data_IF_612333200859
#
_entry.id   IF_612333200859
#
_cell.length_a   1.000
_cell.length_b   1.000
_cell.length_c   1.000
_cell.angle_alpha   90.00
_cell.angle_beta   90.00
_cell.angle_gamma   90.00
#
_symmetry.space_group_name_H-M   'P 1'
#
loop_
_entity.id
_entity.type
_entity.pdbx_description
1 polymer ?
#
# COMPACT_ATOMS: atom_id res chain seq x y z
N UNK A 1 -3.22 12.19 -3.30
CA UNK A 1 -1.95 12.06 -3.69
C UNK A 1 -1.84 13.47 -3.97
N UNK A 2 -2.60 14.10 -4.94
CA UNK A 2 -2.26 15.55 -5.16
C UNK A 2 -2.04 16.32 -3.76
N UNK A 3 -2.64 15.78 -2.62
CA UNK A 3 -2.10 16.32 -1.21
C UNK A 3 -0.29 16.75 -0.97
N UNK A 4 0.08 15.19 -1.17
CA UNK A 4 1.41 14.62 -1.20
C UNK A 4 2.24 15.72 -1.53
N UNK A 5 1.99 15.52 -3.06
CA UNK A 5 2.77 16.60 -4.23
C UNK A 5 2.44 17.81 -4.10
N UNK A 6 1.42 18.50 -3.51
CA UNK A 6 1.07 19.77 -2.84
C UNK A 6 2.23 20.05 -1.81
N UNK A 7 1.76 18.94 -0.51
CA UNK A 7 2.62 19.56 0.68
C UNK A 7 4.35 19.48 -0.29
N UNK A 8 4.67 18.61 -1.00
CA UNK A 8 6.24 18.52 -1.28
C UNK A 8 6.70 19.85 -2.05
N UNK A 9 5.82 20.35 -2.78
CA UNK A 9 6.27 21.63 -3.44
C UNK A 9 5.68 22.55 -2.87
N UNK A 10 5.26 22.91 -1.54
CA UNK A 10 4.76 23.89 -0.86
C UNK A 10 6.19 23.96 0.41
N UNK A 11 6.48 22.64 0.85
CA UNK A 11 7.83 22.49 1.69
C UNK A 11 9.23 23.15 0.89
N UNK A 12 9.49 22.40 -0.42
CA UNK A 12 10.69 22.94 -1.23
C UNK A 12 10.41 24.79 -1.58
N UNK A 13 9.37 25.35 -1.68
CA UNK A 13 8.79 26.34 -2.12
C UNK A 13 9.08 27.48 -0.69
N UNK A 14 8.88 27.00 0.34
CA UNK A 14 9.28 27.74 1.75
C UNK A 14 10.62 27.69 2.10
N UNK A 15 10.83 26.40 2.23
CA UNK A 15 12.22 26.28 2.80
C UNK A 15 13.57 27.08 1.57
N UNK A 16 13.00 27.37 0.57
CA UNK A 16 13.77 27.96 -0.66
C UNK A 16 13.38 28.95 -0.24
N UNK A 17 12.36 29.93 -0.22
CA UNK A 17 12.17 31.17 0.22
C UNK A 17 12.71 31.48 1.29
N UNK A 18 12.70 30.62 2.71
CA UNK A 18 13.31 31.16 4.02
C UNK A 18 14.43 31.08 3.49
N UNK A 19 15.37 30.57 3.26
CA UNK A 19 16.98 30.43 2.62
C UNK A 19 17.50 31.70 2.04
N UNK A 20 16.71 32.33 0.94
CA UNK A 20 16.92 33.08 0.20
C UNK A 20 16.82 34.22 1.12
N UNK A 21 15.50 34.38 1.52
CA UNK A 21 14.98 35.29 2.75
C UNK A 21 16.38 35.79 3.74
N UNK A 22 16.98 34.72 4.34
CA UNK A 22 18.48 35.20 5.34
C UNK A 22 19.36 35.08 4.86
N UNK A 23 19.84 34.78 3.63
CA UNK A 23 20.75 35.30 3.04
C UNK A 23 21.00 36.75 2.33
N UNK A 24 19.49 37.19 1.78
CA UNK A 24 19.46 38.19 0.96
C UNK A 24 19.37 39.09 1.95
N UNK A 25 19.17 39.02 3.49
CA UNK A 25 19.30 40.32 4.52
C UNK A 25 20.58 40.56 5.04
N UNK A 26 21.57 39.21 4.95
CA UNK A 26 22.54 39.45 6.17
C UNK A 26 24.01 40.08 5.02
N UNK A 27 23.57 39.50 3.79
CA UNK A 27 24.67 40.18 2.22
C UNK A 27 24.55 41.34 1.54
N UNK A 28 23.14 41.46 1.70
CA UNK A 28 22.86 42.47 0.82
C UNK A 28 23.10 43.58 1.15
N UNK A 29 22.26 43.98 2.66
CA UNK A 29 22.30 45.22 3.11
C UNK A 29 23.53 45.51 3.74
N UNK A 30 24.70 44.78 3.70
CA UNK A 30 25.99 44.52 4.33
C UNK A 30 27.30 45.43 3.58
N UNK A 31 26.63 45.34 2.16
CA UNK A 31 27.79 45.46 1.17
C UNK A 31 27.13 46.48 -0.14
N UNK A 32 26.46 47.22 0.12
CA UNK A 32 26.19 48.45 -0.62
C UNK A 32 27.65 49.15 -1.08
N UNK A 33 28.46 48.58 -1.84
CA UNK A 33 29.55 49.28 -2.58
C UNK A 33 29.19 48.73 -4.00
N UNK A 34 28.94 49.56 -4.75
CA UNK A 34 29.23 49.80 -6.10
C UNK A 34 29.71 48.76 -6.87
N UNK A 35 30.31 47.38 -6.92
CA UNK A 35 30.57 46.73 -7.93
C UNK A 35 30.67 45.36 -7.88
N UNK A 36 29.41 44.75 -7.51
CA UNK A 36 29.00 42.85 -7.19
C UNK A 36 27.68 42.86 -7.64
N UNK A 37 27.12 43.27 -8.79
CA UNK A 37 25.74 42.75 -8.76
C UNK A 37 25.42 42.02 -9.96
N UNK A 38 26.60 40.99 -10.22
CA UNK A 38 26.81 39.77 -11.09
C UNK A 38 27.28 38.69 -10.56
N UNK A 39 27.96 39.19 -9.12
CA UNK A 39 27.95 38.06 -8.04
C UNK A 39 27.35 37.57 -6.79
N UNK A 40 26.21 39.02 -7.11
CA UNK A 40 25.01 39.06 -6.32
C UNK A 40 24.21 37.91 -6.76
N UNK A 41 23.88 37.81 -8.09
CA UNK A 41 23.02 36.89 -8.87
C UNK A 41 23.35 35.38 -8.72
N UNK A 42 24.83 35.43 -8.85
CA UNK A 42 25.03 34.11 -8.83
C UNK A 42 25.92 33.37 -7.38
N UNK A 43 25.34 34.27 -6.20
CA UNK A 43 24.97 33.72 -4.97
C UNK A 43 23.97 33.31 -4.78
N UNK A 44 23.13 34.42 -4.55
CA UNK A 44 21.61 34.13 -5.09
C UNK A 44 21.15 32.62 -5.68
N UNK A 45 21.33 32.54 -6.56
CA UNK A 45 21.27 31.35 -7.64
C UNK A 45 21.41 30.00 -6.71
N UNK A 46 22.57 29.96 -6.35
CA UNK A 46 23.54 29.25 -5.62
C UNK A 46 22.48 28.75 -4.49
N UNK A 47 22.07 29.95 -3.76
CA UNK A 47 21.82 29.65 -2.42
C UNK A 47 20.26 28.87 -2.58
N UNK A 48 19.41 29.41 -3.38
CA UNK A 48 18.42 29.21 -3.78
C UNK A 48 18.18 27.93 -4.16
N UNK A 49 19.08 26.72 -5.07
CA UNK A 49 19.50 25.75 -5.26
C UNK A 49 19.89 25.32 -3.96
N UNK A 50 20.57 25.35 -3.19
CA UNK A 50 20.90 24.48 -1.94
C UNK A 50 20.33 24.46 -1.21
N UNK A 51 18.83 25.74 -1.45
CA UNK A 51 17.59 25.38 -0.30
C UNK A 51 16.52 24.03 -0.79
N UNK A 52 17.06 24.11 -2.13
CA UNK A 52 15.75 23.05 -2.94
C UNK A 52 16.60 21.67 -2.49
N UNK A 53 18.17 21.61 -2.43
CA UNK A 53 18.73 20.19 -2.67
C UNK A 53 18.01 19.91 -0.69
N UNK A 54 18.20 21.15 0.19
CA UNK A 54 18.66 20.96 1.66
C UNK A 54 16.62 19.73 1.68
N UNK A 55 15.31 21.03 0.72
CA UNK A 55 14.59 20.72 1.02
C UNK A 55 14.14 18.97 0.84
N UNK A 56 14.36 19.00 -0.28
CA UNK A 56 14.52 16.99 -1.21
C UNK A 56 15.29 16.49 -0.17
N UNK A 57 16.48 16.65 0.24
CA UNK A 57 17.28 15.61 1.46
C UNK A 57 16.19 15.53 2.66
N UNK A 58 15.98 16.31 3.21
CA UNK A 58 14.79 16.32 4.71
C UNK A 58 13.52 15.83 4.32
N UNK A 59 13.08 16.14 3.14
CA UNK A 59 11.46 15.50 2.83
C UNK A 59 12.11 14.09 2.77
N UNK A 60 13.16 13.74 2.12
CA UNK A 60 13.10 12.30 1.29
C UNK A 60 13.44 11.40 3.20
N UNK A 61 14.51 12.09 3.73
CA UNK A 61 14.91 11.19 5.11
C UNK A 61 13.30 11.58 5.76
N UNK A 62 12.92 12.48 5.96
CA UNK A 62 11.55 12.16 7.23
C UNK A 62 10.33 11.08 6.02
N UNK A 63 10.35 10.62 4.80
CA UNK A 63 9.35 10.30 4.46
C UNK A 63 9.85 8.55 4.78
N UNK A 64 11.18 8.51 4.58
CA UNK A 64 11.57 7.31 5.01
C UNK A 64 11.23 7.00 6.41
N UNK A 65 11.01 7.53 7.08
CA UNK A 65 10.87 7.14 8.61
C UNK A 65 9.12 6.60 8.72
N UNK A 66 8.49 7.58 8.05
CA UNK A 66 7.28 7.11 7.75
C UNK A 66 7.05 5.57 6.84
N UNK A 67 7.34 5.85 6.21
CA UNK A 67 7.00 4.71 4.64
C UNK A 67 8.20 3.82 5.17
N UNK A 68 8.76 3.60 5.64
CA UNK A 68 10.06 2.46 5.63
C UNK A 68 11.12 1.96 4.26
N UNK A 69 10.18 2.67 3.11
CA UNK A 69 11.22 2.76 2.04
C UNK A 69 12.39 2.97 1.61
N UNK A 70 13.78 2.08 1.66
CA UNK A 70 14.96 2.62 1.44
C UNK A 70 15.49 3.42 0.31
N UNK A 71 14.45 3.58 -0.64
CA UNK A 71 14.84 4.60 -1.80
C UNK A 71 14.57 5.79 -1.40
N UNK A 72 13.69 6.13 -0.22
CA UNK A 72 14.05 7.44 0.54
C UNK A 72 15.04 7.64 0.98
N UNK A 73 15.79 7.00 2.04
CA UNK A 73 17.22 7.23 2.87
C UNK A 73 18.20 6.94 1.73
N UNK A 74 18.52 6.19 0.90
CA UNK A 74 19.45 6.23 0.09
C UNK A 74 19.41 7.70 -1.15
N UNK A 75 18.29 8.18 -1.65
CA UNK A 75 18.07 9.46 -1.94
C UNK A 75 18.45 10.53 -1.29
N UNK A 76 17.58 10.26 -0.17
CA UNK A 76 18.04 11.89 0.76
C UNK A 76 19.67 11.57 1.16
N UNK A 77 20.07 10.78 1.72
CA UNK A 77 21.49 10.66 2.39
C UNK A 77 22.52 11.23 0.70
N UNK A 78 22.02 10.84 -0.47
CA UNK A 78 22.68 11.50 -1.60
C UNK A 78 22.77 13.00 -1.87
N UNK A 79 21.62 13.07 -1.81
CA UNK A 79 21.22 15.03 -1.79
C UNK A 79 22.25 15.66 -0.42
N UNK A 80 22.23 15.27 0.54
CA UNK A 80 22.73 15.48 1.98
C UNK A 80 23.96 15.82 1.59
N UNK A 81 25.02 14.56 0.75
CA UNK A 81 26.10 14.30 0.56
C UNK A 81 26.45 15.09 -0.72
N UNK A 82 25.69 15.74 -1.84
CA UNK A 82 25.47 17.00 -2.70
C UNK A 82 25.40 17.92 -2.37
N UNK A 83 25.02 18.37 -1.05
CA UNK A 83 25.16 19.85 -0.37
C UNK A 83 26.47 20.28 0.58
N UNK A 84 26.83 19.24 0.72
CA UNK A 84 28.57 19.01 1.60
C UNK A 84 29.56 19.10 0.14
N UNK A 85 29.08 18.46 -1.01
CA UNK A 85 30.37 18.31 -2.02
C UNK A 85 29.86 20.55 -2.79
N UNK A 86 28.77 20.86 -2.80
CA UNK A 86 28.80 21.61 -3.43
C UNK A 86 29.12 23.13 -2.57
N UNK A 87 29.10 22.81 -0.75
CA UNK A 87 29.32 23.93 -0.30
C UNK A 87 30.95 23.94 -0.30
N UNK A 88 31.84 22.84 -0.45
CA UNK A 88 33.27 22.58 -0.74
C UNK A 88 33.76 22.87 -2.12
N UNK A 89 32.92 22.80 -2.68
CA UNK A 89 33.42 23.67 -4.55
C UNK A 89 33.00 25.31 -4.28
N UNK A 90 31.97 25.98 -3.32
CA UNK A 90 31.55 27.15 -3.43
C UNK A 90 32.65 27.76 -2.41
N UNK A 91 33.64 27.08 -1.83
CA UNK A 91 35.00 27.74 -1.24
C UNK A 91 35.83 28.65 -2.09
N UNK A 92 35.96 27.88 -3.39
CA UNK A 92 36.73 28.56 -4.50
C UNK A 92 35.46 30.01 -4.19
N UNK A 93 34.85 30.29 -4.66
CA UNK A 93 33.41 31.43 -5.10
C UNK A 93 32.88 32.49 -3.95
N UNK A 94 33.06 30.96 -2.73
CA UNK A 94 32.33 32.10 -1.86
C UNK A 94 33.11 32.15 -0.28
N UNK A 95 34.03 33.20 0.05
CA UNK A 95 34.64 33.41 0.75
C UNK A 95 34.52 33.72 2.53
N UNK A 96 32.78 33.91 2.34
CA UNK A 96 32.26 33.75 3.89
C UNK A 96 32.12 32.37 4.38
N UNK A 97 31.54 31.64 3.74
CA UNK A 97 31.30 30.17 4.01
C UNK A 97 32.80 29.42 4.33
N UNK A 98 33.59 30.04 4.08
CA UNK A 98 34.91 29.23 4.76
C UNK A 98 35.42 29.65 5.88
N UNK A 99 35.20 30.99 6.27
CA UNK A 99 35.80 31.99 7.48
C UNK A 99 34.12 31.69 8.27
N UNK A 100 32.78 31.28 8.00
CA UNK A 100 31.95 30.51 8.99
C UNK A 100 31.93 28.81 9.19
N UNK A 101 32.26 28.13 8.40
CA UNK A 101 32.35 26.95 8.65
C UNK A 101 33.90 26.40 8.72
N UNK A 102 34.78 26.84 7.93
CA UNK A 102 36.53 25.94 8.40
C UNK A 102 36.38 24.51 7.22
N UNK A 103 35.32 24.56 6.29
CA UNK A 103 34.86 23.86 5.54
C UNK A 103 35.58 23.16 4.57
N UNK A 104 36.86 24.21 3.90
CA UNK A 104 37.98 23.56 2.79
C UNK A 104 38.46 23.07 3.91
N UNK A 105 37.97 21.20 3.42
CA UNK A 105 38.84 20.29 3.48
C UNK A 105 39.00 19.51 2.59
N UNK A 106 39.93 19.14 1.84
CA UNK A 106 40.40 18.47 1.07
C UNK A 106 39.59 16.45 1.17
N UNK A 107 39.63 15.89 1.97
CA UNK A 107 38.91 15.19 2.80
C UNK A 107 37.64 15.18 2.82
N UNK A 108 36.60 16.33 3.37
CA UNK A 108 35.40 16.45 2.83
C UNK A 108 34.84 16.31 1.20
N UNK A 109 35.70 17.48 1.14
CA UNK A 109 35.36 17.22 -0.55
C UNK A 109 35.39 16.09 -1.66
N UNK A 110 36.51 15.22 -1.27
CA UNK A 110 36.25 13.70 -1.82
C UNK A 110 35.85 12.74 -1.07
N UNK A 111 35.24 12.60 0.27
CA UNK A 111 34.53 12.23 1.05
C UNK A 111 33.38 12.37 0.28
N UNK A 112 32.71 13.25 0.23
CA UNK A 112 31.41 13.68 -0.09
C UNK A 112 30.86 13.29 -1.50
N UNK A 113 31.71 13.48 -2.47
CA UNK A 113 31.62 12.74 -3.51
C UNK A 113 31.37 11.58 -3.72
N UNK A 114 32.18 10.59 -3.38
CA UNK A 114 32.25 9.08 -3.16
C UNK A 114 31.20 8.80 -2.59
N UNK A 115 30.27 9.48 -1.35
CA UNK A 115 29.28 9.46 -0.80
C UNK A 115 28.25 9.04 -1.31
N UNK A 116 28.23 10.45 -2.68
CA UNK A 116 27.53 10.80 -3.50
C UNK A 116 26.94 9.80 -4.68
N UNK A 117 28.17 8.98 -4.91
CA UNK A 117 28.00 8.03 -5.93
C UNK A 117 27.97 6.68 -5.24
N UNK A 118 28.04 6.51 -4.38
CA UNK A 118 27.69 4.90 -2.97
C UNK A 118 26.04 5.35 -2.97
N UNK A 119 25.40 6.32 -2.50
CA UNK A 119 23.93 6.23 -2.15
C UNK A 119 22.81 6.54 -3.46
N UNK A 120 23.89 7.52 -4.80
CA UNK A 120 23.05 6.74 -5.92
C UNK A 120 23.18 5.38 -6.56
N UNK A 121 24.26 4.97 -6.35
CA UNK A 121 24.04 3.76 -6.79
C UNK A 121 23.01 2.40 -5.61
N UNK A 122 22.97 2.83 -4.08
CA UNK A 122 21.82 2.21 -3.22
C UNK A 122 20.70 2.93 -3.99
N UNK A 123 20.23 4.13 -4.41
CA UNK A 123 19.19 4.21 -4.98
C UNK A 123 18.56 3.61 -6.28
N UNK A 124 19.26 3.37 -7.00
CA UNK A 124 19.45 2.68 -8.31
C UNK A 124 19.14 1.74 -8.33
N UNK A 125 19.77 1.04 -7.47
CA UNK A 125 19.66 -0.52 -7.43
C UNK A 125 18.56 -0.63 -6.48
N UNK A 126 17.97 -0.15 -6.07
CA UNK A 126 16.14 -0.09 -4.96
C UNK A 126 15.35 -0.03 -6.11
N UNK A 127 15.46 1.69 -6.74
CA UNK A 127 14.62 2.17 -7.75
C UNK A 127 13.83 1.64 -9.10
N UNK A 128 15.28 0.99 -9.60
CA UNK A 128 14.95 -0.08 -10.74
C UNK A 128 14.91 -1.35 -10.20
N UNK A 129 14.57 -2.39 -8.85
CA UNK A 129 14.52 -3.55 -8.53
C UNK A 129 15.79 -4.21 -9.19
N UNK A 130 16.48 -4.07 -9.49
CA UNK A 130 18.08 -4.51 -10.20
C UNK A 130 18.04 -6.02 -9.70
N UNK A 131 17.79 -6.46 -8.51
CA UNK A 131 18.12 -7.53 -7.86
C UNK A 131 17.48 -8.95 -8.71
N UNK A 132 16.34 -8.66 -9.38
CA UNK A 132 15.94 -9.67 -10.61
C UNK A 132 16.66 -9.57 -12.13
N UNK A 133 17.78 -9.32 -11.92
CA UNK A 133 18.82 -9.29 -13.24
C UNK A 133 20.74 -9.60 -12.69
N UNK A 134 20.59 -10.71 -12.32
CA UNK A 134 21.69 -11.67 -11.47
C UNK A 134 23.18 -10.49 -12.30
N UNK A 135 23.47 -10.60 -13.69
CA UNK A 135 24.65 -9.83 -13.92
C UNK A 135 24.50 -8.37 -13.36
N UNK A 136 23.36 -7.68 -14.10
CA UNK A 136 23.44 -6.34 -12.81
C UNK A 136 23.83 -6.35 -11.85
N UNK A 137 23.07 -6.76 -10.92
CA UNK A 137 23.38 -6.26 -9.33
C UNK A 137 24.72 -7.28 -9.22
N UNK A 138 25.09 -8.23 -9.47
CA UNK A 138 26.73 -8.42 -9.05
C UNK A 138 27.51 -7.31 -9.55
N UNK A 139 27.46 -6.73 -10.50
CA UNK A 139 28.35 -5.53 -11.28
C UNK A 139 27.99 -4.32 -10.15
N UNK A 140 26.99 -3.97 -10.39
CA UNK A 140 26.68 -2.70 -9.15
C UNK A 140 27.06 -2.80 -7.36
N UNK A 141 27.13 -4.15 -7.06
CA UNK A 141 27.75 -4.64 -5.85
C UNK A 141 29.20 -4.68 -6.56
N UNK A 142 29.93 -4.78 -7.38
CA UNK A 142 30.95 -4.97 -7.31
C UNK A 142 32.05 -3.38 -7.28
N UNK A 143 31.09 -2.43 -7.93
CA UNK A 143 31.31 -0.82 -7.89
C UNK A 143 31.06 -0.40 -6.59
N UNK A 144 29.98 -0.74 -5.89
CA UNK A 144 29.75 -0.38 -4.36
C UNK A 144 31.13 -0.48 -3.33
N UNK A 145 31.56 -2.05 -3.45
CA UNK A 145 32.78 -2.41 -2.94
C UNK A 145 33.68 -1.25 -3.26
N UNK A 146 34.32 -1.08 -4.40
CA UNK A 146 35.18 -0.29 -5.38
C UNK A 146 34.68 0.98 -4.65
N UNK A 147 33.87 1.54 -4.40
CA UNK A 147 33.37 2.68 -3.82
C UNK A 147 33.81 2.94 -2.36
N UNK A 148 33.38 1.98 -1.82
CA UNK A 148 34.23 1.88 -0.34
C UNK A 148 35.55 1.67 -0.08
N UNK A 149 36.28 1.20 -1.05
CA UNK A 149 37.61 1.31 -1.05
C UNK A 149 38.21 2.09 -1.30
N UNK A 150 37.67 3.03 -2.43
CA UNK A 150 38.09 4.63 -2.55
C UNK A 150 37.92 5.12 -1.24
N UNK A 151 36.56 5.18 -0.70
CA UNK A 151 36.55 6.33 0.27
C UNK A 151 37.46 5.65 1.57
N UNK A 152 37.86 4.52 1.78
CA UNK A 152 38.76 3.92 2.54
C UNK A 152 40.19 4.67 2.21
N UNK A 153 40.59 4.68 1.02
CA UNK A 153 41.55 5.17 0.47
C UNK A 153 42.03 6.70 0.63
N UNK A 154 40.91 7.26 0.20
CA UNK A 154 40.14 8.72 0.80
C UNK A 154 41.04 9.12 1.97
N UNK A 155 40.39 8.54 3.12
CA UNK A 155 40.59 8.16 4.35
C UNK A 155 42.01 8.64 4.66
N UNK A 156 42.61 7.49 3.99
CA UNK A 156 44.17 7.16 4.55
C UNK A 156 44.82 8.73 4.08
N UNK A 157 44.85 8.89 2.50
CA UNK A 157 46.17 9.54 1.70
C UNK A 157 45.49 10.96 0.85
N UNK A 158 43.87 11.36 1.55
CA UNK A 158 43.46 12.59 1.07
C UNK A 158 43.29 13.10 -0.66
N UNK A 159 42.92 11.39 -1.45
CA UNK A 159 43.10 11.67 -2.52
C UNK A 159 41.82 10.57 -3.01
N UNK A 160 40.87 11.01 -3.74
CA UNK A 160 40.51 9.69 -4.34
C UNK A 160 40.93 9.10 -5.80
N UNK A 161 41.07 7.76 -5.99
CA UNK A 161 41.14 7.37 -7.47
C UNK A 161 40.06 7.69 -7.89
N UNK A 162 39.32 6.05 -8.09
CA UNK A 162 38.02 6.19 -8.01
C UNK A 162 37.21 6.91 -8.69
N UNK A 163 36.46 7.49 -7.68
CA UNK A 163 35.44 8.56 -7.35
C UNK A 163 35.76 9.77 -8.54
N UNK A 164 36.68 9.60 -9.74
CA UNK A 164 36.94 11.00 -10.50
C UNK A 164 36.60 10.49 -11.67
N UNK A 165 36.59 9.66 -12.19
CA UNK A 165 36.21 8.44 -13.10
C UNK A 165 35.11 7.86 -13.32
N UNK A 166 34.71 7.25 -12.20
CA UNK A 166 33.23 6.51 -12.12
C UNK A 166 32.17 7.49 -12.20
N UNK A 167 32.11 8.84 -11.78
CA UNK A 167 30.37 9.27 -11.71
C UNK A 167 29.70 9.71 -12.82
N UNK A 168 30.74 9.19 -13.84
CA UNK A 168 29.94 9.92 -15.37
C UNK A 168 29.46 8.58 -16.38
N UNK A 169 30.58 7.74 -15.96
CA UNK A 169 30.18 6.53 -16.83
C UNK A 169 28.98 5.26 -16.19
N UNK A 170 28.90 5.22 -15.35
CA UNK A 170 27.93 4.13 -14.55
C UNK A 170 27.02 4.53 -14.69
N UNK A 171 26.28 6.06 -14.12
CA UNK A 171 24.74 6.49 -14.60
C UNK A 171 24.67 6.09 -16.06
N UNK A 172 25.64 6.69 -17.18
CA UNK A 172 25.37 6.45 -19.02
C UNK A 172 25.12 4.91 -18.75
N UNK A 173 26.07 4.27 -18.48
CA UNK A 173 25.90 2.74 -18.87
C UNK A 173 24.59 2.06 -18.52
N UNK A 174 23.98 2.26 -16.66
CA UNK A 174 23.10 1.70 -16.39
C UNK A 174 21.73 2.32 -16.76
N UNK A 175 21.60 3.87 -17.69
CA UNK A 175 20.79 4.47 -18.27
C UNK A 175 20.31 3.33 -19.49
N UNK A 176 21.81 3.36 -20.14
CA UNK A 176 21.45 2.77 -21.62
C UNK A 176 21.57 1.06 -21.82
N UNK A 177 21.65 0.34 -20.44
CA UNK A 177 21.18 -1.08 -20.12
C UNK A 177 19.80 -1.36 -20.05
N UNK A 178 19.22 0.28 -19.10
CA UNK A 178 17.64 -0.17 -18.79
C UNK A 178 16.99 0.33 -19.99
N UNK A 179 17.10 1.57 -20.70
CA UNK A 179 16.27 2.48 -21.63
C UNK A 179 15.90 1.08 -22.13
N UNK A 180 16.01 0.24 -22.94
CA UNK A 180 15.10 -0.53 -24.08
C UNK A 180 14.08 -1.06 -22.95
N UNK A 181 14.27 -1.25 -22.07
CA UNK A 181 13.19 -2.11 -21.20
C UNK A 181 12.26 -1.14 -21.01
N UNK A 182 12.68 -0.49 -20.06
CA UNK A 182 11.34 1.45 -19.83
C UNK A 182 10.59 1.64 -20.91
N UNK A 183 11.53 1.68 -22.04
CA UNK A 183 10.59 2.24 -23.15
C UNK A 183 9.62 1.13 -23.76
N UNK A 184 9.63 -0.16 -23.84
CA UNK A 184 8.82 -0.87 -24.01
C UNK A 184 7.44 -0.74 -23.03
N UNK A 185 7.93 -0.70 -21.46
CA UNK A 185 6.97 -0.46 -20.58
C UNK A 185 6.48 0.82 -20.30
N UNK A 186 6.70 1.59 -21.05
CA UNK A 186 6.28 3.42 -21.09
C UNK A 186 6.45 3.36 -19.44
N UNK A 187 7.64 3.01 -18.47
CA UNK A 187 7.87 3.39 -17.56
C UNK A 187 8.35 5.47 -17.21
N UNK A 188 7.10 5.48 -17.02
CA UNK A 188 6.73 7.19 -16.99
C UNK A 188 8.02 7.78 -15.14
N UNK A 189 8.58 6.82 -14.18
CA UNK A 189 9.33 7.10 -13.37
C UNK A 189 10.90 7.13 -13.81
N UNK A 190 10.65 6.43 -14.42
CA UNK A 190 11.93 5.84 -15.24
C UNK A 190 12.63 7.02 -16.34
N UNK A 191 11.72 7.93 -16.96
CA UNK A 191 11.93 8.81 -17.77
C UNK A 191 12.06 10.06 -17.37
N UNK A 192 11.76 10.37 -15.50
CA UNK A 192 11.43 11.43 -15.49
C UNK A 192 13.39 10.85 -14.28
N UNK A 193 13.27 10.23 -14.20
CA UNK A 193 14.74 9.74 -13.48
C UNK A 193 16.02 10.07 -14.76
N UNK A 194 15.83 9.80 -15.70
CA UNK A 194 16.61 9.87 -16.80
C UNK A 194 16.94 11.15 -17.12
N UNK A 195 15.45 12.11 -17.35
CA UNK A 195 15.52 13.35 -17.70
C UNK A 195 16.35 14.28 -16.66
N UNK A 196 16.33 14.22 -15.03
CA UNK A 196 17.16 14.71 -13.86
C UNK A 196 18.78 14.10 -14.21
N UNK A 197 18.92 13.13 -14.51
CA UNK A 197 20.36 12.75 -14.92
C UNK A 197 20.49 13.19 -15.98
N UNK A 198 20.22 13.17 -17.09
CA UNK A 198 21.06 13.63 -18.55
C UNK A 198 21.15 15.10 -18.52
N UNK A 199 20.49 15.87 -17.62
CA UNK A 199 20.52 17.01 -17.37
C UNK A 199 21.92 17.30 -16.76
N UNK A 200 22.20 16.95 -15.94
CA UNK A 200 23.10 16.83 -14.89
C UNK A 200 24.85 16.48 -15.41
N UNK A 201 24.53 14.92 -16.07
CA UNK A 201 25.51 14.63 -16.99
C UNK A 201 25.60 15.84 -18.20
N UNK A 202 25.00 15.93 -18.73
CA UNK A 202 25.26 17.29 -19.68
C UNK A 202 25.85 18.48 -19.24
N UNK A 203 25.78 18.73 -18.02
CA UNK A 203 26.38 20.80 -17.58
C UNK A 203 27.67 19.95 -16.92
N UNK A 204 27.87 19.12 -16.25
CA UNK A 204 28.65 18.59 -15.61
C UNK A 204 30.22 18.21 -17.32
N UNK A 205 29.51 17.58 -17.71
CA UNK A 205 30.50 17.46 -19.65
C UNK A 205 30.96 18.59 -20.01
N UNK A 206 29.69 20.04 -19.86
CA UNK A 206 30.10 20.88 -20.67
C UNK A 206 31.30 21.53 -19.63
N UNK A 207 31.29 21.75 -18.45
CA UNK A 207 31.88 22.60 -17.40
C UNK A 207 33.40 21.75 -17.54
N UNK A 208 33.31 20.33 -17.26
CA UNK A 208 34.80 19.46 -17.69
C UNK A 208 35.27 19.85 -18.99
N UNK A 209 34.71 19.98 -20.09
CA UNK A 209 35.07 20.56 -21.24
C UNK A 209 35.64 22.28 -21.15
N UNK A 210 35.22 22.82 -19.94
CA UNK A 210 36.31 24.71 -19.94
C UNK A 210 34.69 25.36 -20.89
N UNK A 211 34.08 24.74 -21.73
CA UNK A 211 33.42 25.54 -22.49
C UNK A 211 32.39 26.62 -21.68
N UNK A 212 32.21 26.42 -20.37
CA UNK A 212 31.18 26.99 -19.51
C UNK A 212 32.17 28.71 -19.56
N UNK A 213 33.50 28.07 -19.23
CA UNK A 213 34.20 29.50 -19.26
C UNK A 213 34.63 30.51 -20.43
N UNK A 214 34.43 30.21 -21.47
CA UNK A 214 33.65 30.83 -22.83
C UNK A 214 32.46 31.82 -22.45
N UNK A 215 32.06 31.67 -21.42
CA UNK A 215 30.92 32.21 -21.17
C UNK A 215 31.08 33.77 -20.40
N UNK A 216 32.62 33.86 -19.63
CA UNK A 216 32.85 34.53 -18.99
C UNK A 216 32.70 35.10 -17.44
N UNK A 217 31.66 33.90 -16.95
CA UNK A 217 30.81 35.02 -15.87
C UNK A 217 31.18 33.55 -15.10
N UNK A 218 31.18 33.44 -13.71
CA UNK A 218 31.08 32.30 -12.73
C UNK A 218 29.59 32.37 -12.11
N UNK A 219 28.96 31.37 -12.77
CA UNK A 219 27.39 31.34 -12.81
C UNK A 219 27.44 29.75 -12.38
N UNK A 220 26.20 29.50 -11.33
CA UNK A 220 26.29 28.61 -10.43
C UNK A 220 25.46 27.46 -11.67
N UNK A 221 25.98 27.25 -12.53
CA UNK A 221 25.22 26.18 -12.95
C UNK A 221 25.33 24.68 -12.58
N UNK A 222 25.98 23.97 -11.95
CA UNK A 222 26.33 22.82 -10.94
C UNK A 222 24.93 23.00 -9.65
N UNK A 223 25.30 23.96 -9.46
CA UNK A 223 24.35 23.75 -8.30
C UNK A 223 22.61 24.28 -8.54
N UNK A 224 22.13 24.67 -9.41
CA UNK A 224 21.30 25.03 -10.62
C UNK A 224 20.53 23.49 -10.92
N UNK A 225 21.84 22.93 -11.71
CA UNK A 225 21.33 21.73 -11.97
C UNK A 225 21.12 20.36 -11.03
N UNK A 226 21.92 20.54 -10.24
CA UNK A 226 21.61 19.21 -8.60
C UNK A 226 20.01 19.98 -8.47
N UNK A 227 19.90 20.94 -8.00
CA UNK A 227 18.06 21.19 -7.63
C UNK A 227 17.20 20.66 -8.57
N UNK A 228 17.47 20.94 -10.14
CA UNK A 228 16.73 20.91 -10.85
C UNK A 228 16.67 18.71 -11.46
N UNK A 229 17.59 18.51 -10.89
CA UNK A 229 17.69 16.67 -10.92
C UNK A 229 17.08 16.63 -9.35
N UNK A 230 17.03 17.09 -8.30
CA UNK A 230 16.21 16.72 -7.37
C UNK A 230 14.51 16.99 -7.47
N UNK A 231 14.50 17.86 -7.81
CA UNK A 231 13.05 17.89 -8.72
C UNK A 231 12.75 16.70 -8.85
N UNK A 232 13.24 16.26 -10.33
CA UNK A 232 13.03 15.50 -11.11
C UNK A 232 13.11 13.66 -10.71
N UNK A 233 13.75 13.22 -9.65
CA UNK A 233 13.91 12.42 -9.27
C UNK A 233 12.93 12.54 -7.75
N UNK A 234 12.57 13.61 -7.36
CA UNK A 234 11.36 13.66 -6.26
C UNK A 234 9.93 13.47 -6.39
N UNK A 235 9.87 13.83 -8.43
CA UNK A 235 8.90 13.18 -9.39
C UNK A 235 8.31 12.00 -9.84
N UNK A 236 9.97 11.39 -10.05
CA UNK A 236 9.43 9.87 -10.08
C UNK A 236 9.49 9.04 -8.90
N UNK A 237 9.87 9.15 -8.00
CA UNK A 237 9.76 8.20 -6.56
C UNK A 237 8.16 8.98 -6.20
N UNK A 238 7.85 10.10 -6.61
CA UNK A 238 6.47 10.32 -6.12
C UNK A 238 5.73 9.65 -7.16
N UNK A 239 5.59 9.78 -8.34
CA UNK A 239 5.22 8.83 -9.29
C UNK A 239 5.09 7.49 -9.49
N UNK A 240 6.15 6.65 -8.92
CA UNK A 240 6.53 5.26 -8.34
C UNK A 240 5.32 5.20 -7.58
N UNK A 241 5.28 5.69 -6.36
CA UNK A 241 4.34 5.78 -5.29
C UNK A 241 3.56 5.24 -5.68
N UNK A 242 2.77 6.11 -6.57
CA UNK A 242 1.40 6.50 -6.84
C UNK A 242 0.70 5.06 -7.61
N UNK A 243 1.85 4.52 -8.65
CA UNK A 243 1.84 3.22 -9.44
C UNK A 243 1.59 2.26 -8.36
N UNK A 244 2.26 2.31 -7.49
CA UNK A 244 2.70 0.87 -6.67
C UNK A 244 0.87 1.37 -5.69
N UNK A 245 0.67 2.27 -5.20
CA UNK A 245 -0.80 2.62 -4.36
C UNK A 245 -2.13 1.73 -5.25
N UNK A 246 -2.04 2.31 -6.25
CA UNK A 246 -3.20 1.98 -7.17
C UNK A 246 -2.78 0.28 -7.73
N UNK A 247 -1.85 -0.12 -7.86
CA UNK A 247 -1.68 -1.56 -8.15
C UNK A 247 -2.13 -2.18 -6.67
N UNK A 248 -1.91 -1.98 -5.84
CA UNK A 248 -2.49 -2.68 -4.11
C UNK A 248 -3.94 -2.23 -3.93
N UNK A 249 -4.43 -1.09 -4.36
CA UNK A 249 -5.66 -1.09 -4.43
C UNK A 249 -6.77 -2.01 -5.56
N UNK A 250 -6.18 -2.08 -6.90
CA UNK A 250 -6.52 -2.64 -7.50
C UNK A 250 -6.39 -4.70 -7.29
N UNK A 251 -5.19 -4.52 -6.34
CA UNK A 251 -5.37 -6.54 -5.81
C UNK A 251 -6.05 -6.09 -5.05
N UNK A 252 -6.26 -5.41 -4.00
CA UNK A 252 -7.62 -5.54 -2.75
C UNK A 252 -9.10 -5.80 -3.52
N UNK A 253 -9.17 -4.94 -4.50
CA UNK A 253 -10.06 -4.90 -4.87
C UNK A 253 -10.54 -6.19 -5.67
N UNK A 254 -9.38 -7.10 -6.75
CA UNK A 254 -9.44 -8.20 -7.44
C UNK A 254 -9.98 -9.45 -6.02
N UNK A 255 -8.99 -9.83 -4.56
CA UNK A 255 -9.30 -9.91 -3.48
C UNK A 255 -10.92 -10.26 -3.27
N UNK A 256 -11.65 -9.28 -3.22
CA UNK A 256 -12.29 -8.77 -2.75
C UNK A 256 -13.63 -9.50 -3.44
N UNK A 257 -13.55 -9.22 -4.75
CA UNK A 257 -14.36 -10.75 -5.67
C UNK A 257 -14.01 -11.52 -6.09
N UNK A 258 -13.19 -12.42 -5.87
CA UNK A 258 -13.10 -13.65 -5.59
C UNK A 258 -13.34 -13.98 -4.42
N UNK A 259 -13.68 -13.08 -3.17
CA UNK A 259 -13.97 -13.64 -1.64
C UNK A 259 -15.48 -14.11 -2.24
N UNK A 260 -16.28 -12.91 -3.15
CA UNK A 260 -17.63 -12.99 -2.98
C UNK A 260 -17.90 -14.37 -4.18
N UNK A 261 -16.84 -14.61 -5.34
CA UNK A 261 -17.25 -15.52 -5.89
C UNK A 261 -17.25 -16.91 -5.17
N UNK A 262 -16.45 -17.02 -4.06
CA UNK A 262 -16.19 -18.83 -3.24
C UNK A 262 -17.46 -18.25 -2.09
N UNK A 263 -18.05 -17.25 -1.51
CA UNK A 263 -18.93 -17.10 -0.70
C UNK A 263 -20.40 -17.73 -1.35
N UNK A 264 -20.48 -17.42 -2.78
CA UNK A 264 -21.56 -17.20 -3.53
C UNK A 264 -21.70 -18.69 -3.62
N UNK A 265 -20.31 -19.50 -4.83
CA UNK A 265 -20.28 -21.37 -4.41
C UNK A 265 -20.61 -21.51 -3.48
N UNK A 266 -20.36 -21.28 -1.98
CA UNK A 266 -20.58 -21.98 -1.01
C UNK A 266 -22.06 -22.01 -1.10
N UNK A 267 -23.23 -21.20 -0.94
CA UNK A 267 -24.14 -20.51 -0.84
C UNK A 267 -24.92 -21.18 -1.80
N UNK A 268 -24.46 -21.12 -3.06
CA UNK A 268 -25.44 -22.13 -4.24
C UNK A 268 -25.51 -23.10 -3.64
N UNK A 269 -24.51 -24.09 -3.45
CA UNK A 269 -24.67 -25.56 -2.79
C UNK A 269 -25.50 -25.51 -1.33
N UNK A 270 -26.13 -24.81 -0.99
CA UNK A 270 -27.05 -24.39 0.02
C UNK A 270 -27.94 -24.18 -0.03
N UNK A 271 -28.15 -23.55 -1.15
CA UNK A 271 -29.59 -23.60 -2.05
C UNK A 271 -30.15 -24.59 -2.40
N UNK A 272 -29.23 -25.68 -3.20
CA UNK A 272 -29.38 -26.47 -3.95
C UNK A 272 -29.89 -27.47 -3.03
N UNK A 273 -29.30 -27.79 -2.05
CA UNK A 273 -29.65 -28.86 -1.02
C UNK A 273 -31.01 -28.19 -0.25
N UNK A 274 -31.14 -27.04 -0.12
CA UNK A 274 -32.51 -26.61 0.36
C UNK A 274 -33.85 -27.06 -0.78
N UNK A 275 -33.38 -26.67 -2.05
CA UNK A 275 -34.73 -26.85 -3.13
C UNK A 275 -34.71 -28.39 -3.15
N UNK A 276 -33.76 -29.30 -2.82
CA UNK A 276 -34.39 -30.62 -2.97
C UNK A 276 -34.61 -30.93 -2.09
N UNK A 277 -35.37 -30.55 -0.95
CA UNK A 277 -36.47 -30.56 -0.05
C UNK A 277 -38.08 -30.06 -0.77
N UNK A 278 -38.45 -29.41 -0.50
CA UNK A 278 -39.63 -28.53 -1.43
C UNK A 278 -40.23 -29.45 -2.94
N UNK A 279 -38.64 -29.58 -3.84
CA UNK A 279 -39.05 -30.12 -4.68
C UNK A 279 -39.53 -31.53 -4.81
N UNK A 280 -38.78 -32.56 -3.86
CA UNK A 280 -39.32 -34.11 -3.27
C UNK A 280 -40.58 -33.28 -2.38
N UNK A 281 -41.12 -33.15 -1.80
CA UNK A 281 -42.39 -32.88 -1.53
C UNK A 281 -43.69 -32.44 -2.60
N UNK A 282 -43.21 -31.48 -3.43
CA UNK A 282 -43.86 -31.51 -4.76
C UNK A 282 -43.97 -32.36 -5.62
N UNK A 283 -43.28 -33.32 -5.80
CA UNK A 283 -42.82 -34.85 -6.46
C UNK A 283 -44.64 -35.57 -5.56
N UNK A 284 -44.21 -35.48 -4.34
CA UNK A 284 -44.70 -36.74 -3.87
C UNK A 284 -46.56 -36.22 -3.75
N UNK A 285 -46.86 -34.23 -3.61
CA UNK A 285 -48.11 -33.59 -3.92
C UNK A 285 -48.73 -34.18 -5.24
N UNK A 286 -47.65 -34.07 -5.99
CA UNK A 286 -48.33 -34.45 -7.54
C UNK A 286 -48.74 -35.73 -7.57
N UNK A 287 -48.03 -36.67 -7.12
CA UNK A 287 -48.44 -38.14 -6.93
C UNK A 287 -49.91 -38.66 -6.40
N UNK A 288 -50.06 -37.67 -5.46
CA UNK A 288 -51.04 -37.81 -4.64
C UNK A 288 -52.00 -37.05 -4.90
N UNK A 289 -52.39 -36.23 -5.87
CA UNK A 289 -53.19 -35.40 -6.95
C UNK A 289 -53.60 -35.64 -7.61
N UNK A 290 -53.01 -36.84 -8.62
CA UNK A 290 -53.20 -37.57 -9.73
C UNK A 290 -54.05 -38.71 -9.19
N UNK A 291 -53.51 -39.25 -7.64
CA UNK A 291 -54.58 -40.54 -7.43
C UNK A 291 -56.04 -40.07 -7.05
N UNK A 292 -55.81 -38.88 -6.22
CA UNK A 292 -56.76 -37.88 -5.73
C UNK A 292 -57.93 -37.79 -6.98
N UNK A 293 -57.32 -37.19 -7.51
CA UNK A 293 -57.95 -36.91 -8.84
C UNK A 293 -58.90 -38.07 -9.32
N UNK A 294 -58.35 -39.30 -9.59
CA UNK A 294 -58.82 -40.71 -10.10
C UNK A 294 -59.93 -41.20 -9.29
N UNK A 295 -59.74 -40.94 -7.59
CA UNK A 295 -60.67 -41.45 -6.48
C UNK A 295 -61.90 -40.07 -6.73
N UNK A 296 -62.17 -39.19 -6.81
CA UNK A 296 -62.72 -37.86 -7.29
C UNK A 296 -62.68 -37.17 -5.46
N UNK A 297 -61.98 -37.38 -4.83
CA UNK A 297 -61.70 -36.80 -3.68
C UNK A 297 -61.17 -35.04 -3.74
N UNK A 298 -61.12 -34.11 -2.30
CA UNK A 298 -61.17 -33.17 -2.29
C UNK A 298 -59.41 -32.71 -2.37
N UNK A 299 -58.81 -31.86 -3.52
CA UNK A 299 -57.42 -31.64 -3.02
C UNK A 299 -56.69 -30.29 -3.15
N UNK A 300 -57.94 -29.44 -2.23
CA UNK A 300 -57.26 -28.21 -2.00
C UNK A 300 -56.30 -27.99 -0.78
N UNK A 301 -56.51 -28.86 -0.16
CA UNK A 301 -55.24 -28.80 1.13
C UNK A 301 -54.16 -29.20 0.74
N UNK A 302 -54.14 -29.98 -0.13
CA UNK A 302 -52.51 -30.35 -1.20
C UNK A 302 -52.05 -29.37 -1.75
N UNK A 303 -53.27 -28.61 -2.53
CA UNK A 303 -52.99 -27.75 -3.53
C UNK A 303 -51.83 -26.34 -3.04
N UNK A 304 -53.07 -25.92 -1.75
CA UNK A 304 -52.26 -24.68 -0.67
C UNK A 304 -51.11 -24.92 -0.26
N UNK A 305 -50.47 -26.57 0.07
CA UNK A 305 -49.46 -26.75 0.87
C UNK A 305 -48.52 -26.66 -0.53
N UNK A 306 -48.78 -26.86 -1.57
CA UNK A 306 -47.95 -26.89 -2.49
C UNK A 306 -47.52 -25.82 -3.46
N UNK A 307 -48.17 -24.70 -2.90
CA UNK A 307 -48.23 -23.08 -3.24
C UNK A 307 -47.34 -22.49 -2.33
N UNK A 308 -47.47 -23.09 -1.11
CA UNK A 308 -46.52 -21.95 0.12
C UNK A 308 -45.40 -22.54 0.16
N UNK A 309 -44.82 -24.26 -0.47
CA UNK A 309 -43.51 -24.30 -1.00
C UNK A 309 -42.72 -23.83 -2.10
N UNK A 310 -43.74 -23.33 -2.98
CA UNK A 310 -43.64 -22.89 -4.47
C UNK A 310 -42.87 -21.84 -3.50
N UNK A 311 -43.81 -20.32 -3.01
CA UNK A 311 -43.38 -19.60 -2.47
C UNK A 311 -42.17 -19.15 -1.49
N UNK A 312 -42.21 -20.23 -0.87
CA UNK A 312 -40.74 -20.44 -0.52
C UNK A 312 -39.81 -20.48 -0.66
N UNK A 313 -39.97 -21.36 -1.98
CA UNK A 313 -38.70 -21.53 -2.66
C UNK A 313 -38.47 -19.75 -3.76
N UNK A 314 -39.49 -19.47 -4.10
CA UNK A 314 -39.13 -17.72 -4.69
C UNK A 314 -38.59 -17.16 -3.72
N UNK A 315 -38.96 -17.06 -2.15
CA UNK A 315 -38.37 -15.90 -1.17
C UNK A 315 -36.67 -16.69 -1.36
N UNK A 316 -36.56 -17.50 -1.18
CA UNK A 316 -35.19 -18.00 -1.17
C UNK A 316 -34.05 -17.79 -2.42
N UNK A 317 -34.69 -17.63 -3.31
CA UNK A 317 -33.57 -16.90 -4.43
C UNK A 317 -33.75 -15.14 -4.72
N UNK A 318 -34.92 -14.78 -4.11
CA UNK A 318 -34.74 -13.26 -3.85
C UNK A 318 -34.33 -12.82 -2.65
N UNK A 319 -33.90 -13.31 -1.65
CA UNK A 319 -33.26 -13.23 -0.53
C UNK A 319 -31.64 -13.32 -1.08
N UNK A 320 -31.48 -14.85 -1.86
CA UNK A 320 -29.83 -15.12 -2.49
C UNK A 320 -29.79 -12.95 -3.18
N UNK A 321 -30.53 -13.06 -4.31
CA UNK A 321 -30.36 -12.29 -5.62
C UNK A 321 -29.84 -10.93 -4.69
N UNK A 322 -30.73 -10.53 -3.67
CA UNK A 322 -30.40 -9.28 -3.42
C UNK A 322 -29.37 -8.92 -2.15
N UNK A 323 -29.04 -10.07 -1.81
CA UNK A 323 -28.00 -10.68 -0.52
C UNK A 323 -26.18 -10.46 -1.75
N UNK A 324 -26.88 -10.74 -2.75
CA UNK A 324 -25.28 -10.67 -3.78
C UNK A 324 -25.63 -9.27 -4.82
N UNK A 325 -26.52 -8.85 -4.89
CA UNK A 325 -26.88 -7.05 -5.26
C UNK A 325 -25.34 -6.28 -5.28
N UNK A 326 -25.11 -6.00 -6.33
CA UNK A 326 -23.47 -5.53 -6.16
C UNK A 326 -23.97 -3.89 -5.94
N UNK A 327 -25.12 -3.39 -5.18
CA UNK A 327 -25.14 -2.17 -5.05
C UNK A 327 -24.11 -1.46 -4.03
N UNK A 328 -23.34 -0.30 -4.47
CA UNK A 328 -22.65 0.06 -3.67
C UNK A 328 -22.82 1.25 -2.96
N UNK A 329 -24.41 1.44 -2.42
CA UNK A 329 -24.64 2.48 -1.73
C UNK A 329 -24.44 2.25 -0.22
N UNK A 330 -23.81 3.28 0.19
CA UNK A 330 -23.56 3.24 1.83
C UNK A 330 -24.93 4.03 1.88
N UNK A 331 -25.43 2.67 3.27
CA UNK A 331 -26.97 3.03 3.95
C UNK A 331 -27.08 3.06 5.46
N UNK A 332 -27.55 3.49 6.08
CA UNK A 332 -28.20 3.50 7.50
C UNK A 332 -28.54 2.11 7.94
N UNK A 333 -28.32 1.19 8.54
CA UNK A 333 -28.67 -0.37 8.68
C UNK A 333 -28.64 -0.82 10.47
N UNK A 334 -29.70 -1.83 10.33
CA UNK A 334 -29.38 -2.44 11.83
C UNK A 334 -28.67 -3.54 11.96
N UNK A 335 -27.62 -3.74 12.78
CA UNK A 335 -26.94 -4.71 12.98
C UNK A 335 -27.65 -6.05 13.78
N UNK A 336 -28.53 -5.82 14.17
CA UNK A 336 -30.04 -6.92 14.76
C UNK A 336 -30.65 -7.39 13.18
N UNK A 337 -31.10 -6.24 12.39
CA UNK A 337 -31.79 -7.26 11.25
C UNK A 337 -30.85 -7.75 10.57
N UNK A 338 -29.58 -7.39 10.26
CA UNK A 338 -28.71 -7.85 8.88
C UNK A 338 -28.23 -9.07 10.00
N UNK A 339 -28.05 -9.31 11.00
CA UNK A 339 -27.99 -10.93 11.63
C UNK A 339 -28.87 -11.59 11.18
N UNK A 340 -30.25 -11.46 11.72
CA UNK A 340 -31.31 -12.18 11.22
C UNK A 340 -31.26 -12.62 10.13
N UNK A 341 -31.49 -11.79 9.29
CA UNK A 341 -31.47 -11.78 7.61
C UNK A 341 -30.19 -13.27 7.43
N UNK A 342 -28.59 -12.96 7.85
CA UNK A 342 -27.92 -14.19 7.75
C UNK A 342 -28.61 -15.28 8.19
N UNK A 343 -29.10 -15.18 9.66
CA UNK A 343 -29.10 -16.35 10.03
C UNK A 343 -30.19 -17.33 9.51
N UNK A 344 -31.17 -16.57 9.09
CA UNK A 344 -32.40 -16.84 8.10
C UNK A 344 -31.44 -17.82 6.75
N UNK A 345 -30.82 -17.32 6.52
CA UNK A 345 -29.84 -17.97 5.23
C UNK A 345 -29.46 -18.94 5.87
N UNK A 346 -28.97 -18.97 6.80
CA UNK A 346 -27.71 -20.06 6.74
C UNK A 346 -28.67 -21.73 7.62
N UNK A 347 -29.81 -21.36 8.40
CA UNK A 347 -31.13 -21.88 9.30
C UNK A 347 -31.12 -23.27 9.22
N UNK A 348 -30.87 -23.37 7.54
CA UNK A 348 -31.34 -24.76 6.87
C UNK A 348 -30.20 -25.73 6.90
N UNK A 349 -28.96 -25.20 6.74
CA UNK A 349 -28.03 -25.96 6.90
C UNK A 349 -27.33 -26.07 8.25
N UNK A 350 -27.39 -25.30 9.30
CA UNK A 350 -27.17 -25.33 10.74
C UNK A 350 -28.33 -26.55 11.16
N UNK A 351 -29.12 -26.45 10.71
CA UNK A 351 -30.15 -27.69 11.56
C UNK A 351 -29.93 -29.20 10.96
N UNK A 352 -29.89 -29.12 9.51
CA UNK A 352 -29.21 -30.14 8.79
C UNK A 352 -27.80 -31.17 9.49
N UNK A 353 -27.34 -30.10 10.33
CA UNK A 353 -25.44 -29.97 10.69
C UNK A 353 -26.06 -30.62 12.38
N UNK A 354 -27.40 -30.39 12.46
CA UNK A 354 -28.10 -30.21 14.27
C UNK A 354 -27.00 -29.68 15.25
N UNK A 355 -26.75 -28.35 14.45
CA UNK A 355 -26.14 -26.90 15.21
C UNK A 355 -27.39 -26.17 15.42
N UNK A 356 -27.16 -26.12 16.78
CA UNK A 356 -28.20 -25.05 17.78
C UNK A 356 -27.97 -23.75 17.54
N UNK A 357 -28.30 -22.77 16.86
CA UNK A 357 -27.95 -21.17 17.26
C UNK A 357 -28.70 -20.24 17.99
N UNK A 358 -28.17 -20.04 19.23
CA UNK A 358 -28.72 -18.84 20.17
C UNK A 358 -28.10 -17.84 19.29
N UNK A 359 -29.34 -16.81 19.70
CA UNK A 359 -29.12 -15.34 19.89
C UNK A 359 -30.04 -13.98 20.54
N UNK A 360 -28.90 -13.22 21.15
CA UNK A 360 -29.33 -12.48 21.90
C UNK A 360 -28.91 -11.11 21.80
N UNK A 361 -30.02 -10.57 21.99
CA UNK A 361 -30.13 -9.00 21.75
C UNK A 361 -29.73 -7.87 22.89
N UNK A 362 -28.60 -7.50 23.41
CA UNK A 362 -28.98 -7.18 24.42
C UNK A 362 -29.52 -5.33 24.32
N UNK A 363 -29.27 -4.66 23.06
CA UNK A 363 -29.00 -3.56 22.50
C UNK A 363 -28.58 -3.45 20.96
N UNK A 364 -29.79 -2.83 19.99
CA UNK A 364 -29.66 -3.00 19.29
C UNK A 364 -28.61 -1.54 18.55
N UNK A 365 -28.40 -1.20 17.52
CA UNK A 365 -27.07 0.24 17.19
C UNK A 365 -27.46 -0.07 15.32
N UNK A 366 -27.00 1.02 14.94
CA UNK A 366 -27.45 1.48 13.72
C UNK A 366 -25.52 1.42 13.09
N UNK A 367 -25.34 0.65 11.77
CA UNK A 367 -24.18 0.72 11.15
C UNK A 367 -24.58 1.84 9.88
N UNK A 368 -23.21 2.55 9.45
CA UNK A 368 -23.49 3.39 8.24
C UNK A 368 -22.38 2.54 6.93
N UNK A 369 -22.91 2.02 5.97
CA UNK A 369 -22.00 1.32 5.49
C UNK A 369 -22.97 0.44 4.16
N UNK A 370 -22.12 -0.59 3.56
CA UNK A 370 -23.01 -1.67 2.81
C UNK A 370 -23.29 -2.79 3.36
N UNK A 371 -24.99 -2.77 3.34
CA UNK A 371 -25.18 -4.14 4.11
C UNK A 371 -24.97 -5.04 3.95
N UNK A 372 -24.53 -5.50 2.46
CA UNK A 372 -24.82 -6.77 1.97
C UNK A 372 -22.85 -7.00 2.07
N UNK A 373 -22.31 -6.23 2.53
CA UNK A 373 -20.80 -6.70 2.51
C UNK A 373 -20.75 -6.84 3.99
N UNK A 374 -21.26 -6.16 5.19
CA UNK A 374 -21.35 -6.29 6.77
C UNK A 374 -22.58 -7.68 6.78
N UNK A 375 -23.53 -8.02 5.84
CA UNK A 375 -23.93 -9.24 6.10
C UNK A 375 -22.87 -10.98 5.75
N UNK A 376 -22.07 -10.25 4.28
CA UNK A 376 -20.95 -11.11 4.25
C UNK A 376 -20.28 -11.54 5.13
N UNK A 377 -19.76 -10.19 6.29
CA UNK A 377 -18.76 -10.80 7.51
C UNK A 377 -19.64 -12.15 8.24
N UNK A 378 -21.00 -11.52 8.26
CA UNK A 378 -21.49 -12.20 9.79
C UNK A 378 -21.41 -13.99 8.95
N UNK A 379 -21.86 -13.66 7.56
CA UNK A 379 -21.75 -15.23 7.55
C UNK A 379 -20.62 -16.01 7.07
N UNK A 380 -19.39 -15.33 6.79
CA UNK A 380 -18.36 -15.93 6.81
C UNK A 380 -17.96 -16.43 8.60
N UNK A 381 -18.42 -15.64 9.30
CA UNK A 381 -17.96 -15.92 10.76
C UNK A 381 -18.71 -17.20 11.26
N UNK A 382 -19.87 -17.01 10.80
CA UNK A 382 -20.97 -18.00 11.20
C UNK A 382 -20.60 -19.29 10.44
N UNK A 383 -20.35 -19.26 9.13
CA UNK A 383 -19.90 -20.39 8.13
C UNK A 383 -18.19 -21.23 8.72
N UNK A 384 -17.80 -20.27 9.04
CA UNK A 384 -16.10 -20.62 10.07
C UNK A 384 -16.76 -21.50 10.89
N UNK A 385 -17.51 -20.69 12.02
CA UNK A 385 -17.87 -21.26 13.40
C UNK A 385 -18.65 -23.29 12.83
N UNK A 386 -19.59 -23.16 12.19
CA UNK A 386 -20.20 -24.29 11.61
C UNK A 386 -19.36 -25.41 10.99
N UNK A 387 -17.97 -25.09 10.04
CA UNK A 387 -17.50 -26.31 9.42
C UNK A 387 -16.17 -26.24 10.75
N UNK A 388 -15.97 -25.57 12.08
CA UNK A 388 -15.14 -26.11 12.95
C UNK A 388 -16.03 -27.04 13.75
N UNK A 389 -17.40 -27.07 14.06
CA UNK A 389 -18.22 -28.05 14.59
C UNK A 389 -18.10 -29.19 13.96
N UNK A 390 -18.33 -29.49 13.02
CA UNK A 390 -18.76 -30.55 11.73
C UNK A 390 -17.40 -31.08 11.67
N UNK A 391 -16.21 -30.37 11.20
CA UNK A 391 -15.17 -31.12 11.39
C UNK A 391 -14.53 -32.03 12.93
N UNK A 392 -14.57 -31.50 13.78
CA UNK A 392 -14.34 -31.80 15.26
C UNK A 392 -15.20 -32.74 16.06
N UNK A 393 -16.82 -32.80 15.37
CA UNK A 393 -17.63 -33.95 15.63
C UNK A 393 -18.19 -33.70 17.13
N UNK A 394 -18.52 -32.58 17.20
CA UNK A 394 -18.45 -31.86 18.85
C UNK A 394 -20.18 -32.58 19.16
N UNK A 395 -19.94 -33.27 20.48
CA UNK A 395 -21.16 -33.71 20.93
C UNK A 395 -22.68 -33.06 20.95
N UNK A 396 -22.52 -31.63 21.03
CA UNK A 396 -23.55 -30.70 21.37
C UNK A 396 -23.17 -29.20 20.86
N UNK A 397 -22.87 -29.16 19.32
CA UNK A 397 -22.43 -28.17 18.89
C UNK A 397 -23.83 -26.64 18.41
N UNK A 398 -23.18 -26.15 19.21
CA UNK A 398 -23.65 -24.87 19.84
C UNK A 398 -22.86 -23.33 18.84
N UNK A 399 -23.56 -22.53 17.91
CA UNK A 399 -22.89 -20.85 17.97
C UNK A 399 -24.21 -19.97 18.49
N UNK A 400 -23.62 -19.13 19.37
CA UNK A 400 -23.95 -18.50 20.25
C UNK A 400 -23.49 -16.89 19.54
N UNK A 401 -24.52 -16.33 19.20
CA UNK A 401 -24.41 -14.64 19.03
C UNK A 401 -25.27 -13.59 19.62
N UNK A 402 -24.55 -12.69 20.44
CA UNK A 402 -24.71 -11.26 21.09
C UNK A 402 -24.43 -10.17 20.40
N UNK A 403 -25.69 -9.33 20.39
CA UNK A 403 -25.33 -7.93 19.67
C UNK A 403 -25.91 -7.18 21.41
N UNK A 404 -24.50 -6.36 22.11
CA UNK A 404 -24.82 -5.35 22.92
C UNK A 404 -24.53 -4.08 22.00
N UNK A 405 -23.87 -3.32 22.66
CA UNK A 405 -23.83 -1.57 22.63
C UNK A 405 -22.52 -1.74 22.19
N UNK A 406 -22.47 -1.25 20.12
CA UNK A 406 -21.80 -1.20 19.61
C UNK A 406 -20.94 -2.52 19.16
N UNK A 407 -21.32 -4.00 19.30
CA UNK A 407 -20.78 -5.14 19.34
C UNK A 407 -21.11 -6.22 19.23
N UNK A 408 -20.69 -6.82 17.86
CA UNK A 408 -21.63 -8.33 17.75
C UNK A 408 -20.12 -9.48 18.09
N UNK A 409 -20.66 -10.27 18.87
CA UNK A 409 -20.06 -11.33 19.25
C UNK A 409 -20.48 -12.64 18.66
N UNK A 410 -19.40 -13.34 18.17
CA UNK A 410 -19.95 -14.60 17.17
C UNK A 410 -18.98 -15.79 18.07
N UNK A 411 -19.56 -16.93 18.82
CA UNK A 411 -18.80 -18.01 19.74
C UNK A 411 -19.44 -19.27 18.74
N UNK A 412 -18.45 -20.15 18.65
CA UNK A 412 -18.44 -21.07 18.57
C UNK A 412 -17.65 -22.74 19.83
N UNK A 413 -18.46 -23.59 20.24
CA UNK A 413 -18.16 -24.29 21.07
C UNK A 413 -17.17 -25.78 20.94
N UNK A 414 -16.66 -25.00 19.68
CA UNK A 414 -15.31 -26.10 18.79
C UNK A 414 -14.30 -26.40 19.71
N UNK A 415 -13.17 -27.12 19.07
CA UNK A 415 -12.13 -26.93 19.83
C UNK A 415 -11.27 -25.96 19.53
N UNK A 416 -11.77 -25.09 19.40
CA UNK A 416 -10.70 -23.36 18.88
C UNK A 416 -9.59 -23.57 17.85
N UNK A 417 -8.67 -22.61 17.99
CA UNK A 417 -7.41 -22.74 17.10
C UNK A 417 -6.35 -22.36 17.74
N UNK A 418 -5.45 -23.16 17.19
CA UNK A 418 -3.91 -23.13 17.71
C UNK A 418 -3.57 -21.64 18.14
N UNK A 419 -2.35 -21.41 19.39
CA UNK A 419 -1.62 -20.70 19.52
C UNK A 419 -0.80 -20.25 18.23
N UNK A 420 -0.41 -21.29 17.61
CA UNK A 420 0.54 -20.78 16.43
C UNK A 420 -0.53 -20.05 14.91
N UNK A 421 -1.95 -20.90 14.73
CA UNK A 421 -2.67 -20.52 13.66
C UNK A 421 -2.98 -18.77 14.52
N UNK A 422 -3.61 -19.03 15.31
CA UNK A 422 -4.31 -16.99 15.77
C UNK A 422 -3.67 -16.50 15.46
N UNK A 423 -2.04 -16.15 15.20
CA UNK A 423 -1.73 -14.88 14.80
C UNK A 423 -1.45 -14.74 12.76
N UNK A 424 -2.11 -16.14 12.41
CA UNK A 424 -1.91 -16.08 11.23
C UNK A 424 -3.41 -16.15 10.28
N UNK A 425 -4.38 -16.04 11.41
CA UNK A 425 -5.97 -16.46 10.74
C UNK A 425 -6.23 -15.65 9.37
N UNK A 426 -5.77 -14.44 9.79
CA UNK A 426 -6.18 -13.14 9.22
C UNK A 426 -5.11 -12.48 8.08
N UNK A 427 -4.36 -13.32 8.24
CA UNK A 427 -3.35 -13.02 6.63
C UNK A 427 -4.22 -13.98 5.63
N UNK A 428 -3.57 -13.21 3.98
CA UNK A 428 -4.04 -13.75 2.99
C UNK A 428 -4.19 -14.59 2.63
N UNK A 429 -4.86 -15.96 2.01
CA UNK A 429 -4.20 -16.88 1.48
C UNK A 429 -4.05 -18.27 3.01
N UNK A 430 -4.19 -17.64 4.07
CA UNK A 430 -4.02 -18.74 4.83
C UNK A 430 -5.00 -19.57 5.75
N UNK A 431 -5.30 -20.58 5.65
CA UNK A 431 -5.79 -21.69 5.88
C UNK A 431 -5.84 -23.14 6.33
N UNK A 432 -6.35 -23.93 7.14
CA UNK A 432 -6.33 -25.07 7.58
C UNK A 432 -6.84 -25.60 7.18
N UNK A 433 -8.02 -25.76 6.41
CA UNK A 433 -9.00 -26.44 5.22
C UNK A 433 -8.12 -26.65 4.26
N UNK A 434 -8.61 -28.06 3.19
CA UNK A 434 -7.74 -29.03 2.50
C UNK A 434 -8.35 -27.80 1.15
N UNK A 435 -9.74 -27.28 1.15
CA UNK A 435 -10.90 -26.82 0.15
C UNK A 435 -11.15 -25.38 0.11
N UNK A 436 -10.39 -24.62 0.99
CA UNK A 436 -10.72 -22.85 1.36
C UNK A 436 -9.43 -22.27 1.01
N UNK A 437 -9.61 -20.93 0.52
CA UNK A 437 -8.78 -20.08 -0.35
C UNK A 437 -8.07 -19.41 0.40
N UNK A 438 -8.44 -19.36 2.16
CA UNK A 438 -7.93 -18.58 2.80
C UNK A 438 -7.86 -17.48 2.83
N UNK A 439 -9.13 -16.81 2.29
CA UNK A 439 -9.29 -15.49 1.70
C UNK A 439 -10.45 -14.48 2.59
N UNK A 440 -11.45 -15.57 3.15
CA UNK A 440 -12.76 -15.06 3.66
C UNK A 440 -12.25 -14.52 5.57
N UNK A 441 -11.37 -14.57 5.75
CA UNK A 441 -11.45 -14.51 7.48
C UNK A 441 -10.90 -12.44 7.08
N UNK A 442 -9.62 -12.67 6.18
CA UNK A 442 -9.04 -11.66 5.41
C UNK A 442 -9.75 -10.36 5.05
N UNK A 443 -10.47 -11.00 4.38
CA UNK A 443 -11.93 -9.89 3.82
C UNK A 443 -12.50 -9.57 4.99
N UNK A 444 -13.43 -10.34 5.80
CA UNK A 444 -14.15 -9.58 7.03
C UNK A 444 -13.12 -8.69 7.84
N UNK A 445 -11.97 -9.44 8.09
CA UNK A 445 -11.11 -7.78 8.58
C UNK A 445 -11.05 -6.39 7.63
N UNK A 446 -11.08 -6.60 6.79
CA UNK A 446 -10.76 -5.77 5.73
C UNK A 446 -11.80 -4.85 5.25
N UNK A 447 -13.19 -5.44 5.66
CA UNK A 447 -14.60 -4.73 5.43
C UNK A 447 -14.87 -3.93 7.04
N UNK A 448 -14.72 -5.12 7.98
CA UNK A 448 -14.76 -3.93 9.56
C UNK A 448 -13.72 -2.90 9.50
N UNK A 449 -12.95 -3.36 9.18
CA UNK A 449 -11.90 -2.16 9.47
C UNK A 449 -11.28 -0.78 8.66
N UNK A 450 -11.53 -0.97 7.09
CA UNK A 450 -11.56 -0.29 6.15
C UNK A 450 -12.64 0.45 6.03
N UNK A 451 -13.70 -0.32 5.69
CA UNK A 451 -15.35 -0.01 5.14
C UNK A 451 -16.36 0.60 6.21
N UNK A 452 -16.03 -0.15 7.61
CA UNK A 452 -17.20 0.03 8.44
C UNK A 452 -16.50 0.84 9.44
N UNK A 453 -15.08 1.06 9.68
CA UNK A 453 -14.60 1.64 10.87
C UNK A 453 -14.44 1.06 12.33
N UNK A 454 -14.55 -0.22 12.31
CA UNK A 454 -14.96 -0.59 13.29
C UNK A 454 -13.25 -1.58 13.79
N UNK A 455 -13.40 -3.32 14.51
CA UNK A 455 -12.36 -3.81 14.70
C UNK A 455 -12.53 -5.13 14.53
N UNK A 456 -12.14 -5.70 14.13
CA UNK A 456 -12.20 -7.76 14.10
C UNK A 456 -11.50 -8.35 15.07
N UNK A 457 -11.69 -8.75 16.31
CA UNK A 457 -10.76 -9.29 17.03
C UNK A 457 -11.35 -10.82 17.29
N UNK A 458 -10.44 -11.87 17.92
CA UNK A 458 -10.81 -13.15 17.93
C UNK A 458 -10.01 -13.35 19.29
N UNK A 459 -10.78 -14.29 20.15
CA UNK A 459 -10.10 -15.65 21.42
C UNK A 459 -10.49 -16.34 21.00
N UNK A 460 -9.97 -17.37 21.25
CA UNK A 460 -9.63 -18.65 21.12
C UNK A 460 -8.80 -19.82 22.25
N UNK A 461 -9.83 -20.97 22.73
CA UNK A 461 -9.29 -21.48 23.44
C UNK A 461 -9.30 -23.04 23.13
N UNK A 462 -9.63 -24.11 24.25
CA UNK A 462 -10.19 -25.38 23.71
C UNK A 462 -11.38 -25.75 23.86
N UNK A 463 -12.13 -24.83 24.57
CA UNK A 463 -13.87 -24.82 24.81
C UNK A 463 -14.18 -23.80 23.65
N UNK A 464 -13.79 -23.59 22.29
CA UNK A 464 -14.37 -22.81 21.07
C UNK A 464 -13.45 -21.68 20.79
N UNK A 465 -14.25 -20.75 19.44
CA UNK A 465 -13.72 -19.67 19.25
C UNK A 465 -14.88 -18.21 19.58
N UNK A 466 -14.21 -17.38 19.73
CA UNK A 466 -15.33 -16.55 20.13
C UNK A 466 -14.74 -15.15 18.97
N UNK A 467 -15.36 -14.75 17.87
CA UNK A 467 -15.08 -13.09 17.22
C UNK A 467 -15.68 -12.20 17.17
N UNK A 468 -14.85 -11.14 17.68
CA UNK A 468 -15.54 -10.11 18.44
C UNK A 468 -15.64 -8.99 17.31
N UNK A 469 -17.03 -8.06 16.47
CA UNK A 469 -16.90 -6.92 16.18
C UNK A 469 -17.19 -5.53 17.01
N UNK A 470 -16.20 -4.80 16.83
CA UNK A 470 -16.34 -3.61 17.97
C UNK A 470 -16.49 -2.64 16.83
N UNK A 471 -17.07 -1.59 17.29
CA UNK A 471 -17.50 -0.11 16.76
C UNK A 471 -17.35 0.75 17.33
N UNK A 472 -16.02 2.20 17.14
CA UNK A 472 -16.23 3.16 17.48
C UNK A 472 -17.00 4.09 17.98
#
# INVERSE_FOLDING_TARGET
MDNVLKIKLTIIGIFGSITFFFFYNEHFISHTGTMHTFNNIALVSATMAMGVIISASIYNLAFYVYIRNRQYLYYGLAQLFTLFFLINLDSIYISPFDEIFGLHNPYLFHLSRASILLFSLLFIKEFLKIYHVEHLNKLIKAIIYLTLADMLFTLIFSYALLSNFIPIFIPIWLILSEANRAIKEKDMPFYFLLTGWYISIFVAVIEHLGLIAWIGTPFPFLHITFAIESIFLSLAISYKFKLLDEKQKMQQTLLLQQSRLASMGEMISIIAHQWKQPLNFLSVVNMNLKRMHQEHQNSTMLLNESTKQIEYMSNTIDSFRDFYNPSKRKEEFSATQALEHVQTIVSSALSSAKIKIESTTNQDFNLYGNKNEFEQVLLNLINNAKDALIEHQIEHPKITTVISENSITIQDNGKGISKENIKKIFDPYFSTKKNSDGIGLYISKMIIEQELGGELKVKSNQEGTTFFIEFL
#
